data_IF_156868753670
#
_entry.id   IF_156868753670
#
_cell.length_a   1.000
_cell.length_b   1.000
_cell.length_c   1.000
_cell.angle_alpha   90.00
_cell.angle_beta   90.00
_cell.angle_gamma   90.00
#
_symmetry.space_group_name_H-M   'P 1'
#
loop_
_entity.id
_entity.type
_entity.pdbx_description
1 polymer ?
#
# COMPACT_ATOMS: atom_id res chain seq x y z
N UNK A 1 2.85 -1.47 3.11
CA UNK A 1 1.21 -0.97 2.56
C UNK A 1 1.02 -1.70 0.92
N UNK A 2 2.03 -2.33 0.06
CA UNK A 2 2.50 -2.15 -1.17
C UNK A 2 1.51 -2.43 -1.84
N UNK A 3 0.57 -3.26 -1.47
CA UNK A 3 -0.96 -3.73 -2.51
C UNK A 3 -1.72 -2.41 -2.22
N UNK A 4 -1.77 -1.82 -1.41
CA UNK A 4 -3.12 -0.28 -0.94
C UNK A 4 -1.87 0.79 -0.49
N UNK A 5 -1.54 0.97 -1.37
CA UNK A 5 -0.68 2.48 -1.85
C UNK A 5 -1.18 3.44 -1.62
N UNK A 6 -1.90 4.51 -0.15
CA UNK A 6 -2.08 5.39 -0.08
C UNK A 6 -2.07 6.51 -0.80
N UNK A 7 -1.10 6.96 -1.73
CA UNK A 7 -0.77 7.67 -2.41
C UNK A 7 0.07 6.74 -3.43
N UNK A 8 -1.43 6.54 -4.80
CA UNK A 8 -1.11 6.19 -5.79
C UNK A 8 0.00 6.42 -6.58
N UNK A 9 0.36 7.85 -6.58
CA UNK A 9 1.47 7.87 -7.62
C UNK A 9 1.80 9.69 -7.33
N UNK A 10 3.04 10.27 -7.23
CA UNK A 10 3.60 11.18 -6.83
C UNK A 10 4.28 12.30 -8.22
N UNK A 11 3.57 13.20 -8.65
CA UNK A 11 4.13 14.50 -9.45
C UNK A 11 5.76 15.05 -9.00
N UNK A 12 6.68 14.91 -10.33
CA UNK A 12 8.10 15.63 -9.95
C UNK A 12 7.44 16.65 -11.13
N UNK A 13 8.82 17.67 -10.95
CA UNK A 13 8.47 18.51 -12.10
C UNK A 13 10.02 18.35 -12.49
N UNK A 14 10.90 18.19 -13.61
CA UNK A 14 12.22 18.24 -13.80
C UNK A 14 13.09 19.43 -13.74
N UNK A 15 14.01 19.27 -12.95
CA UNK A 15 14.74 21.02 -12.58
C UNK A 15 15.70 20.98 -13.96
N UNK A 16 16.19 20.46 -14.67
CA UNK A 16 17.16 20.37 -15.34
C UNK A 16 16.85 19.13 -16.38
N UNK A 17 17.42 19.56 -17.89
CA UNK A 17 17.10 18.17 -18.72
C UNK A 17 17.76 17.15 -18.59
N UNK A 18 17.73 16.31 -18.68
CA UNK A 18 18.14 14.57 -18.18
C UNK A 18 17.68 13.19 -18.90
N UNK A 19 18.52 12.62 -18.83
CA UNK A 19 17.90 11.13 -19.84
C UNK A 19 17.64 9.75 -18.49
N UNK A 20 17.11 10.05 -18.02
CA UNK A 20 16.91 8.35 -17.46
C UNK A 20 16.63 7.23 -18.35
N UNK A 21 16.96 6.79 -17.90
CA UNK A 21 16.89 5.05 -18.79
C UNK A 21 15.80 5.03 -19.28
N UNK A 22 15.46 5.30 -21.09
CA UNK A 22 14.95 5.12 -21.88
C UNK A 22 13.52 6.14 -22.23
N UNK A 23 14.59 7.16 -21.57
CA UNK A 23 12.99 8.86 -22.06
C UNK A 23 14.53 9.75 -22.22
N UNK A 24 14.25 10.80 -22.93
CA UNK A 24 14.81 11.97 -22.75
C UNK A 24 13.72 13.74 -21.82
N UNK A 25 13.91 13.61 -21.27
CA UNK A 25 13.14 14.57 -19.93
C UNK A 25 13.48 16.14 -20.61
N UNK A 26 13.05 16.86 -20.70
CA UNK A 26 13.47 18.42 -21.23
C UNK A 26 13.11 18.68 -19.57
N UNK A 27 13.97 20.24 -19.03
CA UNK A 27 13.46 21.19 -18.01
C UNK A 27 11.88 21.57 -18.37
N UNK A 28 11.34 21.66 -16.97
CA UNK A 28 9.77 21.91 -16.68
C UNK A 28 8.58 20.51 -17.62
N UNK A 29 9.46 19.46 -17.64
CA UNK A 29 8.50 18.21 -17.64
C UNK A 29 8.01 17.94 -16.51
N UNK A 30 6.65 17.13 -16.47
CA UNK A 30 5.96 16.91 -14.92
C UNK A 30 6.27 15.43 -15.54
N UNK A 31 6.95 14.55 -14.36
CA UNK A 31 6.86 12.94 -14.50
C UNK A 31 5.97 12.70 -13.45
N UNK A 32 5.28 11.32 -13.39
CA UNK A 32 4.15 10.54 -12.89
C UNK A 32 4.90 9.41 -12.11
N UNK A 33 5.07 9.41 -10.87
CA UNK A 33 5.96 8.21 -10.24
C UNK A 33 4.69 7.38 -10.05
N UNK A 34 4.11 6.07 -10.78
CA UNK A 34 2.95 5.48 -10.33
C UNK A 34 3.61 4.42 -9.39
N UNK A 35 3.95 4.51 -7.89
CA UNK A 35 4.03 4.05 -6.86
C UNK A 35 2.59 2.67 -7.14
N UNK A 36 1.54 2.53 -7.47
CA UNK A 36 0.83 1.94 -6.78
C UNK A 36 1.25 0.86 -7.94
N UNK A 37 1.16 1.43 -9.34
CA UNK A 37 1.66 0.16 -10.31
C UNK A 37 2.78 -0.67 -10.79
N UNK A 38 3.97 0.20 -10.03
CA UNK A 38 5.26 0.09 -9.82
C UNK A 38 5.40 -1.53 -8.67
N UNK A 39 4.53 -0.68 -7.82
CA UNK A 39 4.40 -2.23 -6.92
C UNK A 39 3.74 -3.59 -6.96
N UNK A 40 3.13 -3.68 -8.60
CA UNK A 40 2.54 -4.56 -8.60
C UNK A 40 3.33 -5.05 -9.74
N UNK A 41 4.52 -4.95 -9.93
CA UNK A 41 5.11 -5.20 -11.18
C UNK A 41 5.66 -6.40 -10.96
N UNK A 42 5.24 -8.05 -12.00
CA UNK A 42 6.26 -9.00 -11.35
C UNK A 42 7.61 -8.86 -11.66
N UNK A 43 7.94 -7.92 -12.51
CA UNK A 43 9.10 -7.99 -12.74
C UNK A 43 10.13 -6.87 -11.71
N UNK A 44 9.37 -6.57 -10.81
CA UNK A 44 9.95 -5.98 -9.62
C UNK A 44 10.08 -7.04 -8.37
N UNK A 45 8.75 -7.66 -7.66
CA UNK A 45 8.27 -8.24 -6.85
C UNK A 45 7.78 -9.20 -7.55
N UNK A 46 8.34 -10.65 -7.22
CA UNK A 46 7.74 -12.25 -7.23
C UNK A 46 6.75 -12.14 -6.63
N UNK A 47 5.77 -12.60 -6.80
CA UNK A 47 4.19 -13.04 -6.52
C UNK A 47 3.82 -11.32 -5.99
N UNK A 48 3.96 -10.30 -7.17
CA UNK A 48 3.59 -8.85 -6.59
C UNK A 48 2.19 -8.83 -5.80
N UNK A 49 1.29 -9.67 -6.46
CA UNK A 49 -0.25 -9.43 -6.33
C UNK A 49 -0.54 -10.27 -4.99
N UNK A 50 0.41 -11.18 -4.07
CA UNK A 50 0.38 -11.61 -3.05
C UNK A 50 0.76 -10.73 -1.87
N UNK A 51 0.03 -10.75 -0.38
CA UNK A 51 0.43 -10.38 0.65
C UNK A 51 0.91 -11.72 0.83
N UNK A 52 2.68 -11.30 1.02
CA UNK A 52 3.55 -11.96 1.64
C UNK A 52 4.87 -10.93 2.63
N UNK A 53 4.31 -11.06 4.04
CA UNK A 53 4.97 -9.98 4.97
C UNK A 53 6.62 -10.13 4.59
N UNK A 54 6.65 -11.59 4.88
CA UNK A 54 8.42 -12.56 5.16
C UNK A 54 9.03 -12.04 3.83
N UNK A 55 8.91 -11.37 2.56
CA UNK A 55 9.77 -10.33 1.80
C UNK A 55 10.25 -8.87 2.54
N UNK A 56 9.93 -9.04 4.14
CA UNK A 56 10.24 -7.53 4.38
C UNK A 56 11.17 -7.84 5.39
N UNK A 57 11.76 -9.29 5.70
CA UNK A 57 12.18 -9.59 7.33
C UNK A 57 13.61 -9.59 7.12
N UNK A 58 14.48 -9.85 6.09
CA UNK A 58 15.89 -9.68 5.75
C UNK A 58 16.06 -9.41 4.44
N UNK A 59 14.86 -8.14 4.00
CA UNK A 59 15.53 -7.54 3.24
C UNK A 59 15.41 -5.81 3.81
N UNK A 60 16.66 -5.29 3.52
CA UNK A 60 17.02 -3.82 4.14
C UNK A 60 16.64 -2.88 2.76
N UNK A 61 14.81 -2.91 2.50
CA UNK A 61 14.65 -2.16 1.36
C UNK A 61 14.37 -0.74 2.19
N UNK A 62 14.73 0.16 1.23
CA UNK A 62 14.41 1.53 1.48
C UNK A 62 13.42 2.19 0.66
N UNK A 63 13.07 3.27 0.38
CA UNK A 63 11.81 4.31 0.17
C UNK A 63 12.33 4.12 -1.48
N UNK A 64 13.22 3.87 -2.33
CA UNK A 64 13.43 3.93 -3.73
C UNK A 64 12.90 2.43 -3.83
N UNK A 65 13.21 1.44 -2.99
CA UNK A 65 12.53 0.35 -3.58
C UNK A 65 11.14 0.35 -3.17
N UNK A 66 10.72 0.61 -2.25
CA UNK A 66 9.18 1.06 -1.94
C UNK A 66 8.27 2.28 -2.10
N UNK A 67 8.43 3.09 -2.99
CA UNK A 67 8.31 4.50 -2.25
C UNK A 67 6.75 4.96 -2.32
N UNK A 68 5.96 4.54 -1.25
CA UNK A 68 5.00 5.02 -0.63
C UNK A 68 5.10 6.01 0.21
N UNK A 69 6.31 6.41 0.74
CA UNK A 69 6.42 7.51 1.12
C UNK A 69 6.69 8.36 0.75
N UNK A 70 7.41 8.46 -0.80
CA UNK A 70 8.14 8.72 -1.65
C UNK A 70 9.55 8.71 -1.27
N UNK A 71 10.82 9.05 -1.71
CA UNK A 71 11.79 9.38 -0.99
C UNK A 71 12.65 10.63 -1.67
N UNK A 72 13.98 10.54 -0.93
CA UNK A 72 14.88 12.31 -1.10
C UNK A 72 14.21 12.87 -0.22
N UNK A 73 14.50 14.02 -0.54
CA UNK A 73 14.07 15.60 0.06
C UNK A 73 12.78 15.64 0.49
N UNK A 74 11.71 15.52 -0.69
CA UNK A 74 10.57 15.22 -0.14
C UNK A 74 9.62 14.12 -0.28
N UNK A 75 10.32 13.31 1.00
CA UNK A 75 9.88 12.60 1.41
C UNK A 75 8.60 12.68 2.64
N UNK A 76 8.00 12.05 2.79
CA UNK A 76 6.76 12.57 4.01
C UNK A 76 7.26 12.40 5.42
N UNK A 77 7.13 13.81 5.62
CA UNK A 77 7.59 14.59 7.18
C UNK A 77 7.04 13.57 7.53
N UNK A 78 5.31 13.04 7.76
CA UNK A 78 5.11 11.94 8.87
C UNK A 78 5.27 10.68 8.69
N UNK A 79 6.23 10.43 8.10
CA UNK A 79 6.65 8.67 7.71
C UNK A 79 6.84 8.00 9.43
N UNK A 80 7.91 8.59 9.98
CA UNK A 80 7.92 8.44 11.45
C UNK A 80 6.81 7.95 12.08
N UNK A 81 6.15 9.43 12.46
CA UNK A 81 4.86 9.23 13.23
C UNK A 81 3.89 7.89 12.86
N UNK A 82 3.57 8.56 11.49
CA UNK A 82 2.72 7.01 11.01
C UNK A 82 3.20 5.92 11.15
N UNK A 83 4.55 5.18 10.95
CA UNK A 83 5.09 3.91 11.18
C UNK A 83 4.80 3.58 12.76
N UNK A 84 5.28 4.60 13.79
CA UNK A 84 4.95 4.33 15.18
C UNK A 84 3.56 4.19 15.52
N UNK A 85 2.64 5.35 14.38
CA UNK A 85 0.62 5.03 14.93
C UNK A 85 0.69 3.66 14.11
N UNK A 86 1.26 2.86 13.32
CA UNK A 86 0.71 2.17 12.83
C UNK A 86 1.16 0.83 13.69
N UNK A 87 2.08 0.85 13.95
CA UNK A 87 2.67 -0.36 14.59
C UNK A 87 1.87 -0.16 16.03
N UNK A 88 1.94 0.49 17.08
CA UNK A 88 0.88 0.73 17.78
C UNK A 88 -0.21 0.17 18.01
N UNK A 89 -1.09 0.79 16.75
CA UNK A 89 -2.25 0.37 16.29
C UNK A 89 -2.38 -1.16 16.22
N UNK A 90 -1.43 -1.68 14.95
CA UNK A 90 -1.56 -3.14 14.96
C UNK A 90 -1.27 -4.20 16.16
N UNK A 91 -0.73 -3.63 16.85
CA UNK A 91 0.18 -4.22 18.32
C UNK A 91 -1.06 -4.27 19.68
N UNK A 92 -1.81 -3.18 19.51
CA UNK A 92 -3.20 -3.30 20.57
C UNK A 92 -4.06 -3.62 20.35
N UNK A 93 -4.81 -3.99 18.77
CA UNK A 93 -6.01 -4.90 18.82
C UNK A 93 -6.06 -6.17 19.26
N UNK A 94 -4.77 -7.24 18.79
CA UNK A 94 -4.85 -8.60 19.03
C UNK A 94 -4.81 -8.87 20.38
N UNK A 95 -4.35 -7.54 21.69
CA UNK A 95 -4.13 -7.35 23.04
C UNK A 95 -5.43 -7.59 23.60
N UNK A 96 -6.58 -7.22 22.89
CA UNK A 96 -8.04 -6.97 23.46
C UNK A 96 -9.00 -7.48 22.50
N UNK A 97 -9.12 -7.63 21.09
CA UNK A 97 -10.05 -8.15 20.70
C UNK A 97 -9.53 -8.81 19.56
N UNK A 98 -10.43 -9.83 18.54
CA UNK A 98 -10.26 -10.38 17.70
C UNK A 98 -11.01 -9.55 16.57
N UNK A 99 -10.53 -8.79 15.40
CA UNK A 99 -11.33 -8.64 14.10
C UNK A 99 -11.72 -9.63 13.49
N UNK A 100 -12.70 -9.98 12.92
CA UNK A 100 -13.08 -10.82 11.99
C UNK A 100 -14.14 -9.96 10.89
N UNK A 101 -14.20 -10.43 9.61
CA UNK A 101 -14.70 -9.56 8.60
C UNK A 101 -16.29 -10.44 8.94
N UNK A 102 -17.03 -9.37 8.86
CA UNK A 102 -18.41 -9.57 7.85
C UNK A 102 -18.78 -10.73 6.72
N UNK A 103 -19.25 -12.16 7.30
CA UNK A 103 -19.60 -12.93 6.13
C UNK A 103 -19.72 -11.98 4.38
N UNK A 104 -19.27 -12.24 3.35
CA UNK A 104 -19.60 -12.03 1.98
C UNK A 104 -19.53 -10.04 1.89
N UNK A 105 -18.90 -9.79 2.58
CA UNK A 105 -18.15 -8.23 2.77
C UNK A 105 -17.73 -8.14 1.27
N UNK A 106 -17.81 -7.07 0.78
CA UNK A 106 -17.44 -6.12 -0.88
C UNK A 106 -16.15 -5.61 -0.18
N UNK A 107 -15.12 -5.37 -0.38
CA UNK A 107 -14.04 -4.72 -0.10
C UNK A 107 -13.46 -4.22 -1.60
N UNK A 108 -14.17 -2.90 -2.24
CA UNK A 108 -13.42 -1.88 -3.25
C UNK A 108 -12.52 -0.88 -2.72
N UNK A 109 -11.55 -0.37 -3.72
CA UNK A 109 -11.02 0.64 -3.76
C UNK A 109 -11.87 1.55 -4.10
N UNK A 110 -11.08 3.27 -3.84
CA UNK A 110 -11.68 4.28 -4.64
C UNK A 110 -10.55 5.09 -4.94
N UNK A 111 -9.86 6.00 -6.11
CA UNK A 111 -8.90 7.30 -6.21
C UNK A 111 -9.74 8.61 -5.71
N UNK A 112 -9.69 8.94 -4.48
CA UNK A 112 -9.56 10.16 -4.13
C UNK A 112 -8.50 11.76 -4.31
N UNK A 113 -8.30 11.87 -3.01
CA UNK A 113 -7.24 12.32 -2.73
C UNK A 113 -5.86 11.45 -2.13
N UNK A 114 -6.83 10.70 -1.60
CA UNK A 114 -6.23 9.16 -1.89
C UNK A 114 -6.38 8.39 -1.94
N UNK A 115 -5.96 6.64 -2.44
CA UNK A 115 -6.48 5.41 -2.05
C UNK A 115 -6.95 4.92 -0.90
N UNK A 116 -8.85 5.01 -1.28
CA UNK A 116 -9.07 4.48 0.26
C UNK A 116 -10.27 3.57 0.13
N UNK A 117 -10.82 2.91 0.55
CA UNK A 117 -12.00 1.76 0.62
C UNK A 117 -13.27 2.74 0.03
N UNK A 118 -13.52 2.25 -1.28
CA UNK A 118 -15.06 2.75 -1.10
C UNK A 118 -15.97 2.67 -0.72
N UNK A 119 -16.02 1.77 0.41
CA UNK A 119 -17.10 1.79 1.42
C UNK A 119 -16.64 1.33 2.89
N UNK A 120 -17.40 1.51 3.37
CA UNK A 120 -16.89 1.02 5.11
C UNK A 120 -16.66 -0.52 5.23
N UNK A 121 -15.34 -0.72 5.71
CA UNK A 121 -14.88 -2.38 5.90
C UNK A 121 -15.43 -2.68 7.28
N UNK A 122 -16.73 -3.48 7.35
CA UNK A 122 -17.42 -3.56 8.70
C UNK A 122 -16.69 -4.87 9.38
N UNK A 123 -16.75 -4.99 10.29
CA UNK A 123 -16.02 -5.75 11.47
C UNK A 123 -16.37 -5.90 12.44
N UNK A 124 -16.55 -7.14 12.52
CA UNK A 124 -16.59 -7.75 14.13
C UNK A 124 -15.55 -8.38 14.73
N UNK A 125 -15.85 -7.78 16.41
CA UNK A 125 -14.47 -7.75 17.33
C UNK A 125 -15.28 -8.90 18.47
N UNK A 126 -14.44 -9.90 17.71
CA UNK A 126 -14.77 -10.92 18.89
C UNK A 126 -13.91 -11.53 20.02
N UNK A 127 -13.82 -11.88 21.06
CA UNK A 127 -12.94 -11.95 22.18
C UNK A 127 -11.57 -12.32 21.80
N UNK A 128 -10.47 -12.06 22.38
CA UNK A 128 -8.90 -12.47 21.66
C UNK A 128 -8.66 -13.95 21.30
N UNK A 129 -9.36 -14.82 22.23
CA UNK A 129 -8.95 -15.98 21.94
C UNK A 129 -9.94 -16.86 20.93
N UNK A 130 -10.76 -16.07 20.20
CA UNK A 130 -11.55 -16.72 19.17
C UNK A 130 -11.17 -17.19 17.93
N UNK A 131 -10.68 -17.79 17.10
CA UNK A 131 -10.28 -18.20 16.03
C UNK A 131 -10.50 -17.18 15.05
N UNK A 132 -9.86 -17.04 13.98
CA UNK A 132 -9.29 -16.18 12.98
C UNK A 132 -10.11 -17.31 11.52
N UNK A 133 -11.04 -16.56 11.52
CA UNK A 133 -12.15 -17.23 10.44
C UNK A 133 -11.59 -16.61 9.31
N UNK A 134 -11.05 -17.45 8.34
CA UNK A 134 -11.00 -17.23 6.53
C UNK A 134 -12.16 -16.89 6.49
N UNK A 135 -12.36 -15.40 6.12
CA UNK A 135 -14.04 -15.06 5.29
C UNK A 135 -13.71 -14.86 3.60
N UNK A 136 -14.45 -15.12 3.13
CA UNK A 136 -14.66 -14.54 1.36
C UNK A 136 -15.08 -13.44 1.28
N UNK A 137 -13.80 -12.69 0.88
CA UNK A 137 -14.28 -11.72 0.10
C UNK A 137 -14.02 -11.00 -1.28
N UNK A 138 -15.40 -10.29 -2.13
CA UNK A 138 -15.57 -9.73 -2.81
C UNK A 138 -15.52 -8.55 -3.60
N UNK A 139 -15.12 -8.43 -4.61
CA UNK A 139 -14.47 -6.38 -5.22
C UNK A 139 -13.53 -6.16 -5.54
N UNK A 140 -13.48 -5.27 -6.44
CA UNK A 140 -12.17 -5.20 -7.76
C UNK A 140 -11.11 -4.38 -6.95
N UNK A 141 -10.47 -5.29 -6.34
CA UNK A 141 -9.32 -4.39 -5.81
C UNK A 141 -7.92 -4.91 -6.92
N UNK A 142 -8.23 -5.70 -8.02
CA UNK A 142 -9.23 -5.32 -9.41
C UNK A 142 -10.16 -6.78 -9.38
N UNK A 143 -10.53 -7.10 -8.93
CA UNK A 143 -11.64 -8.83 -8.30
C UNK A 143 -10.27 -9.41 -7.25
N UNK A 144 -10.13 -9.03 -6.37
CA UNK A 144 -8.51 -9.29 -5.02
C UNK A 144 -8.17 -9.83 -5.05
N UNK A 145 -7.66 -10.43 -6.44
CA UNK A 145 -6.48 -11.31 -6.98
C UNK A 145 -7.27 -12.72 -6.86
N UNK A 146 -7.67 -13.00 -8.45
CA UNK A 146 -8.37 -14.76 -8.85
C UNK A 146 -7.79 -15.66 -7.80
N UNK A 147 -8.20 -16.60 -7.52
CA UNK A 147 -8.64 -17.85 -6.62
C UNK A 147 -7.09 -17.87 -6.39
#
# INVERSE_FOLDING_TARGET
MRLFTPVPYQVRRVARAAQPVGADLKEDDRILIGSWATNRLASVYADAERFKPDRWIETDSNNYDYPTFSAGPRRCVGYGLAMIMVKITLASIPLKRRPNLVPNIRIDTKVAVTLCSRQPIRVVMSNRNAKIVRTDVHGTVSDLYAL
#
